data_IF_744524156951
#
_entry.id   IF_744524156951
#
_cell.length_a   1.000
_cell.length_b   1.000
_cell.length_c   1.000
_cell.angle_alpha   90.00
_cell.angle_beta   90.00
_cell.angle_gamma   90.00
#
_symmetry.space_group_name_H-M   'P 1'
#
loop_
_entity.id
_entity.type
_entity.pdbx_description
1 polymer ?
#
# COMPACT_ATOMS: atom_id res chain seq x y z
N UNK A 1 4.22 18.32 -23.13
CA UNK A 1 3.20 16.92 -23.35
C UNK A 1 3.22 15.76 -24.36
N UNK A 2 3.81 15.71 -25.26
CA UNK A 2 4.05 14.46 -25.52
C UNK A 2 5.71 13.74 -24.90
N UNK A 3 6.66 14.39 -24.19
CA UNK A 3 7.44 13.68 -23.64
C UNK A 3 6.71 12.94 -22.88
N UNK A 4 5.98 13.62 -21.86
CA UNK A 4 5.25 13.07 -20.44
C UNK A 4 4.50 11.95 -20.56
N UNK A 5 3.90 11.82 -21.73
CA UNK A 5 2.95 10.86 -22.36
C UNK A 5 3.90 9.46 -22.86
N UNK A 6 5.37 9.76 -23.19
CA UNK A 6 6.41 8.82 -23.36
C UNK A 6 6.54 8.37 -22.45
N UNK A 7 7.14 8.86 -21.29
CA UNK A 7 7.48 8.77 -20.08
C UNK A 7 6.42 7.33 -19.16
N UNK A 8 4.83 8.24 -19.41
CA UNK A 8 3.74 6.97 -19.11
C UNK A 8 3.14 5.68 -19.76
N UNK A 9 3.71 6.00 -20.87
CA UNK A 9 3.47 4.31 -21.76
C UNK A 9 4.79 3.62 -21.11
N UNK A 10 6.41 3.89 -20.96
CA UNK A 10 7.10 3.44 -20.54
C UNK A 10 6.68 2.69 -19.28
N UNK A 11 6.98 3.92 -17.95
CA UNK A 11 6.47 3.27 -16.67
C UNK A 11 4.94 2.26 -16.38
N UNK A 12 3.92 2.52 -17.21
CA UNK A 12 2.89 2.03 -17.36
C UNK A 12 3.38 0.41 -17.71
N UNK A 13 4.43 0.05 -18.81
CA UNK A 13 5.05 -1.87 -18.38
C UNK A 13 5.30 -2.09 -17.44
N UNK A 14 6.48 -1.40 -16.51
CA UNK A 14 6.93 -1.59 -15.65
C UNK A 14 6.06 -1.77 -14.24
N UNK A 15 5.29 -0.97 -14.39
CA UNK A 15 3.64 -0.77 -13.19
C UNK A 15 3.08 -2.29 -13.75
N UNK A 16 2.73 -2.37 -14.74
CA UNK A 16 2.13 -3.69 -14.69
C UNK A 16 2.76 -4.95 -14.47
N UNK A 17 3.91 -5.04 -14.80
CA UNK A 17 4.64 -6.36 -14.83
C UNK A 17 5.14 -6.68 -13.24
N UNK A 18 5.45 -5.09 -12.58
CA UNK A 18 5.82 -5.50 -11.09
C UNK A 18 4.51 -6.01 -10.80
N UNK A 19 3.11 -5.23 -10.65
CA UNK A 19 1.86 -5.94 -10.31
C UNK A 19 1.75 -7.46 -10.71
N UNK A 20 1.89 -7.54 -11.74
CA UNK A 20 1.65 -9.00 -12.00
C UNK A 20 2.57 -9.46 -11.03
N UNK A 21 3.35 -9.85 -10.87
CA UNK A 21 4.91 -10.68 -9.97
C UNK A 21 4.42 -10.25 -8.55
N UNK A 22 3.85 -9.23 -8.27
CA UNK A 22 3.29 -8.92 -6.95
C UNK A 22 2.22 -9.81 -6.65
N UNK A 23 1.21 -9.63 -7.12
CA UNK A 23 0.12 -10.87 -7.19
C UNK A 23 0.34 -12.04 -7.46
N UNK A 24 1.13 -12.48 -8.34
CA UNK A 24 1.24 -13.77 -8.20
C UNK A 24 2.35 -14.40 -7.05
N UNK A 25 3.03 -13.92 -6.65
CA UNK A 25 3.79 -13.94 -5.62
C UNK A 25 2.85 -13.51 -4.27
N UNK A 26 1.81 -12.64 -4.20
CA UNK A 26 0.58 -12.98 -3.22
C UNK A 26 0.13 -14.01 -2.94
N UNK A 27 -0.41 -14.77 -4.03
CA UNK A 27 -1.04 -15.83 -4.81
C UNK A 27 -0.93 -16.73 -4.01
N UNK A 28 0.38 -17.34 -4.59
CA UNK A 28 1.58 -18.59 -4.37
C UNK A 28 1.98 -18.68 -2.56
N UNK A 29 2.42 -17.46 -1.92
CA UNK A 29 2.95 -17.21 -0.96
C UNK A 29 1.80 -17.63 0.34
N UNK A 30 0.65 -17.51 -0.27
CA UNK A 30 -0.41 -17.36 0.88
C UNK A 30 -0.68 -16.37 1.59
N UNK A 31 0.12 -15.30 0.98
CA UNK A 31 0.01 -13.69 1.94
C UNK A 31 -1.29 -13.21 1.80
N UNK A 32 -1.68 -13.05 1.05
CA UNK A 32 -3.39 -12.61 0.68
C UNK A 32 -4.27 -12.91 1.67
N UNK A 33 -3.92 -14.40 2.69
CA UNK A 33 -4.52 -14.51 4.01
C UNK A 33 -4.56 -13.06 4.59
N UNK A 34 -3.15 -12.84 5.08
CA UNK A 34 -2.83 -11.97 5.63
C UNK A 34 -3.11 -10.34 5.52
N UNK A 35 -3.49 -10.01 3.78
CA UNK A 35 -3.59 -8.76 3.31
C UNK A 35 -4.99 -8.62 3.27
N UNK A 36 -6.28 -9.22 3.25
CA UNK A 36 -7.38 -8.90 3.32
C UNK A 36 -8.14 -8.56 4.91
N UNK A 37 -8.43 -7.49 4.73
CA UNK A 37 -9.07 -6.57 5.70
C UNK A 37 -10.67 -7.27 5.64
N UNK A 38 -10.65 -7.67 7.54
CA UNK A 38 -12.19 -8.27 7.67
C UNK A 38 -13.20 -6.82 8.34
N UNK A 39 -14.13 -6.86 8.56
CA UNK A 39 -15.05 -6.10 9.48
C UNK A 39 -14.47 -5.07 10.67
N UNK A 40 -13.93 -5.45 10.95
CA UNK A 40 -13.38 -5.24 12.22
C UNK A 40 -11.81 -4.18 11.94
N UNK A 41 -11.20 -4.84 10.48
CA UNK A 41 -10.01 -4.17 10.44
C UNK A 41 -10.36 -2.00 10.02
N UNK A 42 -11.45 -1.79 10.00
CA UNK A 42 -11.72 -0.74 9.36
C UNK A 42 -11.98 -0.02 10.70
N UNK A 43 -12.39 -0.35 12.16
CA UNK A 43 -12.23 0.22 13.20
C UNK A 43 -10.99 -0.02 14.18
N UNK A 44 -10.60 -0.73 13.52
CA UNK A 44 -9.01 -1.03 13.99
C UNK A 44 -7.85 0.06 13.60
N UNK A 45 -7.72 0.10 12.26
CA UNK A 45 -7.53 0.90 11.66
C UNK A 45 -7.65 2.76 11.87
N UNK A 46 -8.34 3.02 12.17
CA UNK A 46 -8.63 4.41 12.92
C UNK A 46 -8.21 4.23 13.90
N UNK A 47 -8.09 3.42 14.68
CA UNK A 47 -7.43 3.42 15.82
C UNK A 47 -5.61 3.29 16.02
N UNK A 48 -5.60 2.78 14.95
CA UNK A 48 -3.98 2.46 14.59
C UNK A 48 -3.40 3.72 14.15
N UNK A 49 -4.30 4.99 13.10
CA UNK A 49 -4.17 6.01 13.25
C UNK A 49 -4.61 7.28 14.15
N UNK A 50 -4.86 6.80 14.98
CA UNK A 50 -4.93 7.45 16.09
C UNK A 50 -3.96 7.50 17.45
N UNK A 51 -3.67 6.54 17.28
CA UNK A 51 -2.68 6.20 18.29
C UNK A 51 -0.57 6.58 17.28
N UNK A 52 -0.99 6.47 15.75
CA UNK A 52 0.59 7.18 15.86
C UNK A 52 0.41 8.50 15.89
N UNK A 53 -0.76 9.10 15.62
CA UNK A 53 -1.04 11.03 16.21
C UNK A 53 -0.78 11.26 17.39
N UNK A 54 -0.60 10.24 17.75
CA UNK A 54 -0.38 10.47 19.84
C UNK A 54 -1.63 10.80 20.64
N UNK A 55 -2.42 10.59 19.60
CA UNK A 55 -4.35 11.10 20.60
C UNK A 55 -4.42 9.88 21.33
N UNK A 56 -4.34 8.60 21.39
CA UNK A 56 -4.18 7.22 22.51
C UNK A 56 -3.39 6.61 22.48
N UNK A 57 -2.56 6.07 23.46
CA UNK A 57 -1.74 5.28 24.18
C UNK A 57 -1.82 4.18 24.13
N UNK A 58 -2.71 3.39 23.67
CA UNK A 58 -3.11 2.20 23.46
C UNK A 58 -2.70 1.54 22.20
N UNK A 59 -2.08 0.90 21.92
CA UNK A 59 -1.49 -0.14 20.72
C UNK A 59 -2.91 -0.69 20.47
N UNK A 60 -3.25 -0.68 19.17
CA UNK A 60 -4.40 -1.94 18.74
C UNK A 60 -3.62 -3.13 18.44
N UNK A 61 -4.01 -4.33 18.92
CA UNK A 61 -3.56 -5.72 18.53
C UNK A 61 -3.32 -5.81 17.22
N UNK A 62 -1.84 -6.11 16.99
CA UNK A 62 -1.01 -6.65 15.71
C UNK A 62 -0.71 -8.23 15.68
N UNK A 63 -0.81 -8.15 14.62
CA UNK A 63 -0.90 -9.56 13.73
C UNK A 63 0.56 -9.81 12.77
N UNK A 64 0.81 -9.54 11.68
CA UNK A 64 1.51 -10.00 11.04
C UNK A 64 1.83 -8.67 10.17
N UNK A 65 0.54 -8.12 9.78
CA UNK A 65 0.09 -6.30 9.60
C UNK A 65 -0.68 -5.71 10.25
N UNK A 66 -0.56 -4.42 10.64
CA UNK A 66 -1.64 -3.90 11.34
C UNK A 66 -2.96 -3.40 10.62
N UNK A 67 -4.07 -3.24 10.85
CA UNK A 67 -5.22 -3.20 10.69
C UNK A 67 -5.18 -1.79 9.15
N UNK A 68 -4.28 -0.90 9.41
CA UNK A 68 -3.97 -0.05 8.61
C UNK A 68 -3.29 0.12 7.17
N UNK A 69 -2.08 -1.13 7.65
CA UNK A 69 -1.50 -1.58 6.88
C UNK A 69 -2.30 -2.55 5.49
N UNK A 70 -3.15 -3.70 6.20
CA UNK A 70 -4.22 -4.69 5.73
C UNK A 70 -4.73 -3.72 4.54
N UNK A 71 -5.77 -2.90 4.97
CA UNK A 71 -6.35 -1.71 4.22
C UNK A 71 -5.17 -1.02 3.39
N UNK A 72 -4.53 -0.25 3.75
CA UNK A 72 -3.92 -0.03 2.32
C UNK A 72 -3.59 -0.86 1.71
N UNK A 73 -2.57 -1.92 1.85
CA UNK A 73 -2.31 -2.93 0.54
C UNK A 73 -3.10 -3.25 -0.20
N UNK A 74 -4.23 -3.74 0.46
CA UNK A 74 -5.61 -4.37 -0.28
C UNK A 74 -5.83 -3.06 -1.26
N UNK A 75 -6.60 -2.13 -0.85
CA UNK A 75 -6.94 -0.73 -1.18
C UNK A 75 -5.62 -0.11 -2.97
N UNK A 76 -4.20 -0.68 -2.44
CA UNK A 76 -3.56 -0.26 -3.86
C UNK A 76 -3.52 -1.51 -5.06
N UNK A 77 -3.83 -3.08 -4.22
CA UNK A 77 -4.18 -3.73 -5.47
C UNK A 77 -5.10 -3.36 -6.10
N UNK A 78 -6.44 -2.65 -5.55
CA UNK A 78 -7.82 -2.92 -6.37
C UNK A 78 -7.50 -1.21 -7.13
N UNK A 79 -6.71 -0.24 -6.33
CA UNK A 79 -6.68 0.72 -7.07
C UNK A 79 -5.57 0.52 -8.58
N UNK A 80 -4.84 -0.60 -8.26
CA UNK A 80 -3.61 -0.28 -9.51
C UNK A 80 -4.59 -1.85 -10.99
N UNK A 81 -5.30 -2.34 -10.01
CA UNK A 81 -6.32 -3.21 -11.34
C UNK A 81 -7.29 -2.43 -11.50
N UNK A 82 -7.86 -1.21 -10.89
CA UNK A 82 -8.39 -0.26 -11.81
C UNK A 82 -7.69 0.56 -12.71
N UNK A 83 -6.94 1.16 -12.27
CA UNK A 83 -5.83 2.06 -13.00
C UNK A 83 -5.68 1.53 -14.34
N UNK A 84 -5.36 -0.33 -14.33
CA UNK A 84 -5.36 -0.25 -15.29
C UNK A 84 -6.47 -0.65 -16.16
N UNK A 85 -7.57 -1.09 -15.93
CA UNK A 85 -8.67 -1.22 -16.30
C UNK A 85 -8.86 0.21 -17.21
N UNK A 86 -8.92 1.18 -16.62
CA UNK A 86 -9.31 2.22 -17.29
C UNK A 86 -8.37 3.03 -18.29
N UNK A 87 -7.18 2.42 -17.93
CA UNK A 87 -6.04 3.08 -18.72
C UNK A 87 -5.94 2.24 -20.06
N UNK A 88 -6.25 0.95 -20.00
CA UNK A 88 -6.48 0.57 -21.33
C UNK A 88 -7.67 0.60 -22.02
N UNK A 89 -8.96 1.19 -21.64
CA UNK A 89 -10.20 1.56 -22.05
C UNK A 89 -10.10 2.71 -22.87
N UNK A 90 -8.83 3.37 -22.05
CA UNK A 90 -8.53 4.96 -22.86
C UNK A 90 -7.62 4.75 -24.10
N UNK A 91 -6.62 3.89 -23.46
CA UNK A 91 -5.45 3.77 -24.68
C UNK A 91 -5.91 3.24 -26.39
N UNK A 92 -7.22 2.10 -26.14
CA UNK A 92 -7.44 1.17 -27.40
C UNK A 92 -9.13 1.23 -27.00
N UNK A 93 -9.80 2.72 -26.62
CA UNK A 93 -11.23 2.34 -27.01
C UNK A 93 -11.95 1.71 -27.85
N UNK A 94 -11.82 1.78 -28.83
CA UNK A 94 -12.55 1.02 -30.08
C UNK A 94 -11.94 -0.53 -30.09
N UNK A 95 -10.98 -1.19 -30.04
CA UNK A 95 -10.48 -2.79 -29.74
C UNK A 95 -11.31 -3.14 -28.42
N UNK A 96 -11.36 -2.36 -27.10
CA UNK A 96 -11.85 -2.68 -25.68
C UNK A 96 -12.90 -1.83 -25.78
N UNK A 97 -13.65 -1.59 -27.02
CA UNK A 97 -14.97 -1.21 -26.40
C UNK A 97 -15.95 -1.40 -25.58
N UNK A 98 -16.03 -3.24 -25.31
CA UNK A 98 -17.03 -3.72 -24.21
C UNK A 98 -16.24 -3.26 -22.73
N UNK A 99 -14.77 -3.07 -22.69
CA UNK A 99 -13.95 -2.24 -21.62
C UNK A 99 -14.41 -0.77 -21.20
N UNK A 100 -14.09 -0.18 -22.63
CA UNK A 100 -14.83 1.67 -22.20
C UNK A 100 -16.27 1.63 -21.86
N UNK A 101 -17.11 0.83 -22.04
CA UNK A 101 -18.70 0.77 -22.35
C UNK A 101 -18.69 0.17 -20.32
N UNK A 102 -18.06 -0.57 -20.25
CA UNK A 102 -17.77 -1.40 -18.45
C UNK A 102 -17.50 0.01 -17.66
N UNK A 103 -16.44 0.57 -18.27
CA UNK A 103 -16.27 2.16 -17.40
C UNK A 103 -17.14 3.37 -17.73
N UNK A 104 -18.11 2.79 -18.35
CA UNK A 104 -19.76 3.78 -18.10
C UNK A 104 -18.63 5.00 -19.89
N UNK A 105 -18.09 4.40 -20.70
CA UNK A 105 -17.90 5.14 -21.90
C UNK A 105 -16.07 6.03 -21.78
N UNK A 106 -15.82 6.19 -22.77
CA UNK A 106 -14.28 7.09 -23.08
C UNK A 106 -13.96 8.07 -21.82
N UNK A 107 -15.13 9.13 -21.59
CA UNK A 107 -14.85 10.17 -20.91
C UNK A 107 -14.85 9.67 -19.15
N UNK A 108 -15.92 9.11 -18.70
CA UNK A 108 -16.24 8.15 -17.64
C UNK A 108 -14.81 7.62 -17.05
N UNK A 109 -14.42 6.55 -17.61
CA UNK A 109 -12.99 6.18 -17.71
C UNK A 109 -11.89 7.02 -17.47
N UNK A 110 -11.37 8.33 -18.47
CA UNK A 110 -10.61 9.34 -18.23
C UNK A 110 -10.93 9.84 -16.98
N UNK A 111 -11.80 10.43 -16.46
CA UNK A 111 -12.72 10.77 -15.11
C UNK A 111 -12.06 9.90 -14.02
N UNK A 112 -12.22 8.60 -14.18
CA UNK A 112 -11.90 7.57 -13.22
C UNK A 112 -10.48 7.31 -13.14
N UNK A 113 -9.90 7.20 -14.29
CA UNK A 113 -8.36 6.99 -14.51
C UNK A 113 -7.31 8.25 -13.46
N UNK A 114 -8.17 9.50 -14.06
CA UNK A 114 -7.36 10.75 -13.14
C UNK A 114 -7.80 11.08 -11.49
N UNK A 115 -9.06 10.47 -10.79
CA UNK A 115 -9.53 9.98 -9.83
C UNK A 115 -8.73 9.47 -9.27
N UNK A 116 -7.78 8.19 -9.84
CA UNK A 116 -7.25 7.25 -8.84
C UNK A 116 -5.47 7.73 -9.28
N UNK A 117 -4.83 8.56 -9.56
CA UNK A 117 -4.08 9.28 -9.67
C UNK A 117 -3.69 10.25 -9.11
N UNK A 118 -4.79 11.13 -8.74
CA UNK A 118 -4.69 11.67 -6.97
C UNK A 118 -4.80 10.79 -6.40
N UNK A 119 -6.14 9.70 -5.93
CA UNK A 119 -5.93 9.20 -5.00
C UNK A 119 -4.55 8.48 -4.70
N UNK A 120 -3.61 7.87 -5.82
CA UNK A 120 -2.09 7.81 -5.49
C UNK A 120 -1.24 8.31 -4.61
N UNK A 121 -1.35 9.75 -5.62
CA UNK A 121 -0.71 10.62 -4.75
C UNK A 121 -0.78 11.38 -3.87
N UNK A 122 -1.89 11.11 -3.19
CA UNK A 122 -2.30 11.23 -1.47
C UNK A 122 -2.19 9.96 -0.98
N UNK A 123 -2.30 9.08 -1.52
CA UNK A 123 -1.51 7.85 -0.86
C UNK A 123 0.06 7.87 -0.56
N UNK A 124 0.53 7.93 -1.73
CA UNK A 124 2.00 8.31 -1.66
C UNK A 124 2.31 9.51 -0.55
N UNK A 125 1.82 10.32 -0.52
CA UNK A 125 2.46 11.04 0.64
C UNK A 125 2.33 10.99 1.87
N UNK A 126 1.11 10.22 2.20
CA UNK A 126 0.63 9.30 3.33
C UNK A 126 1.71 8.71 4.07
N UNK A 127 2.10 7.82 3.14
CA UNK A 127 2.88 7.02 2.68
C UNK A 127 4.50 7.40 3.16
N UNK A 128 5.13 8.14 2.59
CA UNK A 128 6.09 8.84 3.47
C UNK A 128 6.13 9.40 4.13
N UNK A 129 4.97 10.10 4.29
CA UNK A 129 5.07 10.83 5.82
C UNK A 129 5.53 9.86 7.28
N UNK A 130 4.35 8.44 6.66
CA UNK A 130 4.47 7.57 8.12
C UNK A 130 5.80 6.89 7.76
N UNK A 131 6.68 6.71 6.82
CA UNK A 131 7.85 6.27 6.96
C UNK A 131 8.66 7.32 7.15
N UNK A 132 9.06 8.73 7.40
CA UNK A 132 9.56 9.57 7.81
C UNK A 132 9.27 9.14 9.42
N UNK A 133 7.79 9.02 9.76
CA UNK A 133 7.71 8.95 11.84
C UNK A 133 8.21 7.97 11.96
N UNK A 134 8.11 6.65 11.17
CA UNK A 134 8.56 5.27 11.71
C UNK A 134 10.25 5.53 11.94
N UNK A 135 10.77 6.53 11.36
CA UNK A 135 12.31 6.99 11.68
C UNK A 135 13.07 5.66 10.97
N UNK A 136 14.65 6.24 11.36
CA UNK A 136 15.30 5.68 10.42
C UNK A 136 15.85 4.22 10.22
N UNK A 137 15.68 3.67 11.66
CA UNK A 137 15.66 1.79 11.81
C UNK A 137 14.85 1.29 11.31
N UNK A 138 13.87 2.02 11.09
CA UNK A 138 12.17 1.19 10.18
C UNK A 138 12.50 0.88 8.75
N UNK A 139 12.88 2.30 8.41
CA UNK A 139 13.31 2.58 6.76
C UNK A 139 14.51 1.98 6.49
N UNK A 140 15.48 1.56 7.14
CA UNK A 140 16.48 0.51 7.53
C UNK A 140 16.51 -0.76 6.94
N UNK A 141 15.42 -1.10 7.91
CA UNK A 141 14.95 -2.51 7.52
C UNK A 141 14.17 -2.91 6.22
N UNK A 142 13.45 -1.69 5.96
CA UNK A 142 12.80 -1.88 4.54
C UNK A 142 13.69 -2.32 3.49
N UNK A 143 14.85 -1.27 3.39
CA UNK A 143 15.76 -1.16 2.57
C UNK A 143 17.09 -2.55 2.25
N UNK A 144 17.06 -2.68 3.59
CA UNK A 144 18.31 -3.30 3.59
C UNK A 144 18.37 -4.81 4.04
N UNK A 145 16.75 -4.83 5.11
CA UNK A 145 16.38 -5.69 5.09
C UNK A 145 16.89 -6.72 7.17
N UNK A 146 17.81 -5.51 7.72
CA UNK A 146 17.82 -5.41 8.70
C UNK A 146 17.82 -4.69 10.01
N UNK A 147 17.08 -4.68 11.12
CA UNK A 147 16.89 -3.93 12.13
C UNK A 147 18.08 -3.80 13.12
N UNK A 148 18.05 -3.03 13.73
CA UNK A 148 19.23 -2.65 14.94
C UNK A 148 18.32 -2.47 16.15
N UNK A 149 18.35 -4.01 16.83
CA UNK A 149 17.75 -4.23 18.14
C UNK A 149 18.60 -3.66 19.48
N UNK A 150 18.70 -3.10 20.07
CA UNK A 150 19.52 -2.47 21.72
C UNK A 150 19.31 -4.08 22.13
N UNK A 151 20.31 -4.69 22.81
CA UNK A 151 19.96 -5.85 23.78
C UNK A 151 19.22 -4.65 25.33
N UNK A 152 18.44 -6.01 25.43
CA UNK A 152 17.86 -5.73 26.66
C UNK A 152 19.33 -5.62 27.74
N UNK A 153 19.10 -4.27 28.07
CA UNK A 153 20.38 -4.12 30.08
C UNK A 153 19.78 -5.26 30.59
N UNK A 154 21.03 -6.43 30.90
CA UNK A 154 20.91 -7.54 31.86
C UNK A 154 20.83 -6.45 32.99
N UNK A 155 19.68 -6.14 33.74
CA UNK A 155 20.07 -5.94 34.74
C UNK A 155 20.82 -6.77 36.12
N UNK A 156 21.95 -6.30 36.80
CA UNK A 156 22.72 -6.65 37.67
C UNK A 156 21.95 -7.64 38.53
N UNK A 157 21.83 -8.82 38.44
CA UNK A 157 21.25 -9.96 39.47
C UNK A 157 21.56 -9.60 40.67
N UNK A 158 20.44 -8.55 41.17
CA UNK A 158 20.79 -8.47 42.77
C UNK A 158 21.29 -9.84 44.13
N UNK A 159 22.33 -9.67 44.24
CA UNK A 159 22.93 -10.98 45.26
C UNK A 159 22.53 -10.63 45.89
N UNK A 160 21.58 -11.76 46.49
CA UNK A 160 21.11 -12.16 47.29
C UNK A 160 21.81 -12.36 48.53
N UNK A 161 22.40 -11.30 49.59
CA UNK A 161 23.51 -11.91 50.93
C UNK A 161 21.89 -12.54 51.83
N UNK A 162 22.41 -14.01 51.96
CA UNK A 162 21.89 -15.12 52.55
C UNK A 162 22.85 -14.76 53.70
#
# INVERSE_FOLDING_TARGET
>A
LAKGMGFHFVFMWIFFGNGVLYVLYTIFSGEWRYLLPDRKSFKEAFLVVLHDLHIIKTAPPQTKYNAAQRIAYTGIIIMGFGSLLTGLAIYKPIQLSWLCTACGGYEAARIEHFVLTVVYTLFFVIHVVQVILAGWNNFRAMVAGFEIVDEPKISPEKKSNG
#
